data_IF_206279657036
#
_entry.id   IF_206279657036
#
_cell.length_a   1.000
_cell.length_b   1.000
_cell.length_c   1.000
_cell.angle_alpha   90.00
_cell.angle_beta   90.00
_cell.angle_gamma   90.00
#
_symmetry.space_group_name_H-M   'P 1'
#
loop_
_entity.id
_entity.type
_entity.pdbx_description
1 polymer ?
#
# COMPACT_ATOMS: atom_id res chain seq x y z
N UNK A 1 -18.77 -3.51 3.06
CA UNK A 1 -17.73 -4.26 1.77
C UNK A 1 -17.01 -5.12 2.48
N UNK A 2 -16.85 -4.87 4.06
CA UNK A 2 -15.83 -5.48 5.45
C UNK A 2 -16.75 -7.11 5.12
N UNK A 3 -18.01 -6.82 5.77
CA UNK A 3 -18.30 -7.99 6.25
C UNK A 3 -18.63 -9.16 5.00
N UNK A 4 -18.64 -8.98 3.87
CA UNK A 4 -18.75 -9.77 2.41
C UNK A 4 -17.29 -10.08 2.53
N UNK A 5 -16.39 -9.26 3.05
CA UNK A 5 -14.95 -9.91 2.90
C UNK A 5 -14.22 -10.81 3.56
N UNK A 6 -15.00 -10.72 5.17
CA UNK A 6 -15.05 -11.28 6.06
C UNK A 6 -15.58 -12.92 5.68
N UNK A 7 -17.10 -12.94 5.45
CA UNK A 7 -17.26 -14.43 5.02
C UNK A 7 -16.43 -14.71 3.86
N UNK A 8 -16.69 -14.51 2.60
CA UNK A 8 -15.46 -14.81 1.92
C UNK A 8 -13.98 -15.65 2.71
N UNK A 9 -13.39 -15.12 3.48
CA UNK A 9 -12.59 -15.88 3.85
C UNK A 9 -12.20 -16.37 4.66
N UNK A 10 -13.76 -16.93 5.49
CA UNK A 10 -14.36 -17.62 6.36
C UNK A 10 -14.54 -18.98 5.92
N UNK A 11 -15.91 -18.72 4.75
CA UNK A 11 -15.66 -19.58 3.61
C UNK A 11 -14.45 -20.44 3.10
N UNK A 12 -13.55 -19.83 2.54
CA UNK A 12 -12.40 -20.45 2.52
C UNK A 12 -11.51 -21.41 2.95
N UNK A 13 -11.41 -20.59 4.26
CA UNK A 13 -10.15 -21.23 5.41
C UNK A 13 -11.52 -22.22 6.71
N UNK A 14 -12.49 -22.24 5.89
CA UNK A 14 -13.20 -23.11 7.07
C UNK A 14 -13.73 -23.17 8.58
N UNK A 15 -12.81 -21.95 8.95
CA UNK A 15 -13.38 -21.41 9.85
C UNK A 15 -13.13 -19.76 10.82
N UNK A 16 -13.97 -19.40 11.44
CA UNK A 16 -14.17 -18.21 11.84
C UNK A 16 -12.75 -17.62 12.13
N UNK A 17 -12.73 -16.02 11.30
CA UNK A 17 -11.69 -15.03 11.91
C UNK A 17 -12.25 -13.87 12.55
N UNK A 18 -11.08 -14.09 13.76
CA UNK A 18 -11.62 -12.71 14.81
C UNK A 18 -10.74 -11.54 14.77
N UNK A 19 -9.40 -11.84 14.01
CA UNK A 19 -8.71 -10.89 13.80
C UNK A 19 -8.36 -10.39 12.29
N UNK A 20 -7.93 -9.31 12.03
CA UNK A 20 -7.48 -9.14 10.79
C UNK A 20 -6.48 -7.57 10.78
N UNK A 21 -5.58 -7.48 9.87
CA UNK A 21 -4.99 -6.41 9.50
C UNK A 21 -5.09 -6.11 7.86
N UNK A 22 -5.74 -4.54 8.13
CA UNK A 22 -5.58 -4.07 6.39
C UNK A 22 -5.53 -2.98 6.18
N UNK A 23 -4.61 -2.59 5.27
CA UNK A 23 -4.19 -1.89 4.34
C UNK A 23 -5.16 -0.83 4.03
N UNK A 24 -5.30 0.55 3.83
CA UNK A 24 -5.89 1.57 3.50
C UNK A 24 -5.94 3.01 2.98
N UNK A 25 -6.15 3.19 2.01
CA UNK A 25 -6.11 4.85 0.93
C UNK A 25 -5.24 5.41 2.10
N UNK A 26 -4.66 6.17 1.91
CA UNK A 26 -4.40 7.54 2.52
C UNK A 26 -4.84 8.55 2.13
N UNK A 27 -6.34 8.47 2.66
CA UNK A 27 -6.96 9.83 2.41
C UNK A 27 -7.09 10.83 3.35
N UNK A 28 -7.41 12.05 3.71
CA UNK A 28 -7.64 13.13 3.94
C UNK A 28 -9.36 12.76 5.04
N UNK A 29 -9.10 12.46 6.29
CA UNK A 29 -9.97 12.43 7.05
C UNK A 29 -10.58 10.98 7.14
N UNK A 30 -9.58 10.58 6.88
CA UNK A 30 -9.61 9.33 7.08
C UNK A 30 -8.93 8.89 7.74
N UNK A 31 -9.61 8.57 9.55
CA UNK A 31 -8.91 8.33 10.91
C UNK A 31 -8.60 6.72 11.34
N UNK A 32 -7.54 6.72 11.99
CA UNK A 32 -7.56 5.23 12.59
C UNK A 32 -9.02 4.40 12.98
N UNK A 33 -9.69 5.66 13.41
CA UNK A 33 -10.70 5.20 14.51
C UNK A 33 -11.88 4.74 13.34
N UNK A 34 -11.79 5.50 12.29
CA UNK A 34 -13.07 5.14 11.65
C UNK A 34 -12.66 4.18 11.11
N UNK A 35 -11.67 3.44 10.93
CA UNK A 35 -10.96 2.09 10.71
C UNK A 35 -11.53 0.93 11.59
N UNK A 36 -11.35 1.03 12.64
CA UNK A 36 -11.53 0.11 14.22
C UNK A 36 -12.96 0.22 14.18
N UNK A 37 -13.36 1.26 13.80
CA UNK A 37 -15.01 1.13 14.10
C UNK A 37 -15.56 0.28 13.15
N UNK A 38 -15.25 0.31 11.59
CA UNK A 38 -15.50 -0.63 10.63
C UNK A 38 -14.91 -2.50 11.01
N UNK A 39 -14.25 -2.58 11.34
CA UNK A 39 -13.23 -3.12 11.51
C UNK A 39 -14.63 -4.16 13.02
N UNK A 40 -14.97 -3.51 14.17
CA UNK A 40 -15.64 -3.84 15.26
C UNK A 40 -16.92 -3.98 14.65
N UNK A 41 -17.43 -3.50 13.88
CA UNK A 41 -18.62 -3.33 13.24
C UNK A 41 -19.48 -4.63 12.75
N UNK A 42 -18.09 -5.58 12.33
CA UNK A 42 -17.78 -7.08 11.56
C UNK A 42 -17.38 -7.96 12.77
N UNK A 43 -17.20 -7.38 13.90
CA UNK A 43 -16.65 -8.45 14.54
C UNK A 43 -15.74 -8.58 14.64
N UNK A 44 -14.43 -7.84 13.88
CA UNK A 44 -13.32 -8.16 13.49
C UNK A 44 -12.40 -7.12 14.90
N UNK A 45 -11.33 -7.68 15.18
CA UNK A 45 -10.05 -7.24 15.84
C UNK A 45 -9.08 -6.15 15.28
N UNK A 46 -9.27 -5.06 14.89
CA UNK A 46 -8.34 -4.48 14.36
C UNK A 46 -6.53 -5.01 14.66
N UNK A 47 -5.76 -5.25 14.35
CA UNK A 47 -5.09 -6.53 14.28
C UNK A 47 -3.71 -5.02 13.99
N UNK A 48 -2.71 -4.97 14.86
CA UNK A 48 -1.66 -3.87 14.90
C UNK A 48 -0.48 -4.70 14.33
N UNK A 49 0.17 -3.64 13.47
CA UNK A 49 1.72 -4.47 12.83
C UNK A 49 2.85 -3.65 13.29
N UNK A 50 2.69 -2.17 14.15
CA UNK A 50 3.88 -1.52 14.56
C UNK A 50 3.26 -1.22 15.97
N UNK A 51 4.10 -0.48 16.93
CA UNK A 51 4.05 -0.67 18.14
C UNK A 51 2.83 0.91 18.07
N UNK A 52 2.49 1.80 17.19
CA UNK A 52 2.22 3.12 17.14
C UNK A 52 0.74 3.01 16.69
N UNK A 53 -0.47 3.39 17.07
CA UNK A 53 -2.36 3.83 17.17
C UNK A 53 -1.99 3.72 15.57
N UNK A 54 -1.82 3.81 14.40
CA UNK A 54 -1.79 4.07 12.96
C UNK A 54 -1.96 3.03 12.42
N UNK A 55 -3.24 3.56 11.83
CA UNK A 55 -3.42 2.46 10.21
C UNK A 55 -2.94 2.21 9.26
N UNK A 56 -2.72 1.14 8.55
CA UNK A 56 -1.78 0.99 7.36
C UNK A 56 -1.72 1.68 6.35
N UNK A 57 -1.23 2.32 5.82
CA UNK A 57 -1.12 3.24 4.53
C UNK A 57 -1.17 2.15 3.54
N UNK A 58 -2.14 2.22 2.50
CA UNK A 58 -1.61 1.54 1.39
C UNK A 58 0.05 1.14 0.40
N UNK A 59 -0.11 2.56 0.66
CA UNK A 59 2.13 2.82 0.34
C UNK A 59 2.50 2.12 0.83
N UNK A 60 2.37 1.66 2.35
CA UNK A 60 2.85 0.46 3.17
C UNK A 60 3.22 -0.42 2.56
N UNK A 61 2.00 -1.09 2.58
CA UNK A 61 1.47 -2.27 2.00
C UNK A 61 1.60 -2.42 0.85
N UNK A 62 1.85 -1.52 -0.19
CA UNK A 62 2.24 -1.79 -1.47
C UNK A 62 4.16 -2.27 -1.27
N UNK A 63 4.89 -1.41 -0.30
CA UNK A 63 5.87 -1.89 0.19
C UNK A 63 6.18 -3.29 0.44
N UNK A 64 5.87 -3.55 1.61
CA UNK A 64 5.83 -4.67 1.49
C UNK A 64 5.39 -6.08 0.86
N UNK A 65 5.04 -6.01 0.03
CA UNK A 65 4.14 -6.86 -1.07
C UNK A 65 5.15 -7.34 -1.93
N UNK A 66 6.52 -6.36 -1.95
CA UNK A 66 7.28 -6.54 -3.23
C UNK A 66 8.35 -6.98 -2.28
N UNK A 67 8.23 -7.65 -1.06
CA UNK A 67 9.61 -7.89 0.09
C UNK A 67 10.39 -7.15 0.41
N UNK A 68 10.01 -5.80 0.07
CA UNK A 68 11.26 -4.69 -0.01
C UNK A 68 10.94 -4.29 1.79
N UNK A 69 12.61 -4.50 2.38
CA UNK A 69 12.66 -4.38 4.20
C UNK A 69 12.41 -5.31 4.86
N UNK A 70 11.45 -6.19 4.23
CA UNK A 70 11.07 -6.89 5.13
C UNK A 70 12.03 -7.44 6.22
N UNK A 71 11.29 -7.93 7.77
CA UNK A 71 12.29 -8.57 8.56
C UNK A 71 12.34 -10.09 8.00
N UNK A 72 12.90 -10.81 8.36
CA UNK A 72 13.49 -11.91 7.88
C UNK A 72 13.18 -12.77 9.37
N UNK A 73 13.37 -12.40 10.28
CA UNK A 73 12.91 -13.32 11.75
C UNK A 73 11.71 -11.88 12.24
N UNK A 74 10.03 -12.20 11.59
CA UNK A 74 9.26 -10.89 11.75
C UNK A 74 9.04 -11.77 13.09
N UNK A 75 9.24 -12.46 13.49
CA UNK A 75 8.35 -12.90 15.32
C UNK A 75 9.46 -12.75 16.09
N UNK A 76 10.92 -12.73 15.98
CA UNK A 76 11.43 -12.16 17.10
C UNK A 76 11.75 -10.16 16.85
N UNK A 77 11.03 -9.34 17.32
CA UNK A 77 10.50 -7.85 17.49
C UNK A 77 12.08 -7.08 17.69
N UNK A 78 13.07 -7.94 18.49
CA UNK A 78 14.40 -7.19 18.60
C UNK A 78 15.05 -7.25 17.56
N UNK A 79 15.31 -8.44 17.02
CA UNK A 79 15.62 -8.81 15.69
C UNK A 79 15.31 -7.71 14.93
N UNK A 80 13.57 -7.81 14.78
CA UNK A 80 13.41 -7.11 13.42
C UNK A 80 13.60 -5.33 13.69
N UNK A 81 13.75 -5.06 15.04
CA UNK A 81 14.40 -3.38 15.09
C UNK A 81 15.60 -3.44 14.85
N UNK A 82 16.80 -4.44 14.94
CA UNK A 82 17.74 -4.51 14.82
C UNK A 82 18.10 -4.30 13.19
N UNK A 83 17.70 -5.06 12.66
CA UNK A 83 17.40 -5.34 11.20
C UNK A 83 16.94 -4.05 10.45
N UNK A 84 15.68 -3.45 11.02
CA UNK A 84 15.09 -1.92 10.35
C UNK A 84 16.25 -1.05 10.85
N UNK A 85 16.83 -0.88 11.83
CA UNK A 85 18.73 -0.04 12.09
C UNK A 85 19.19 -0.17 11.52
N UNK A 86 19.72 -1.35 10.63
CA UNK A 86 20.88 -1.78 10.17
C UNK A 86 20.44 -1.99 8.50
N UNK A 87 19.12 -1.53 7.96
CA UNK A 87 18.87 -0.54 6.91
C UNK A 87 19.82 0.10 6.16
N UNK A 88 21.12 -0.58 5.40
CA UNK A 88 21.91 0.57 5.02
C UNK A 88 21.39 1.56 4.05
N UNK A 89 20.38 2.63 5.06
CA UNK A 89 20.15 3.74 4.53
C UNK A 89 21.42 4.91 4.44
N UNK A 90 21.68 5.19 2.96
CA UNK A 90 22.42 6.50 3.11
C UNK A 90 22.20 7.49 4.56
N UNK A 91 23.65 7.94 5.09
CA UNK A 91 23.81 9.10 6.22
C UNK A 91 22.85 9.72 5.91
N UNK A 92 22.39 10.49 4.67
CA UNK A 92 21.71 11.72 4.03
C UNK A 92 20.57 11.53 3.99
N UNK A 93 19.24 10.26 3.75
CA UNK A 93 18.22 10.24 3.13
C UNK A 93 17.10 9.25 3.16
N UNK A 94 16.52 9.83 3.87
CA UNK A 94 14.67 8.64 3.85
C UNK A 94 14.88 8.51 2.52
N UNK A 95 13.95 6.93 1.95
CA UNK A 95 13.61 6.90 0.96
C UNK A 95 12.22 7.31 0.84
N UNK A 96 11.89 7.80 -0.40
CA UNK A 96 10.61 8.12 -1.06
C UNK A 96 10.26 7.30 -2.13
N UNK A 97 8.97 7.42 -2.28
CA UNK A 97 8.22 6.33 -3.28
C UNK A 97 7.31 7.13 -3.84
N UNK A 98 7.15 6.85 -4.98
CA UNK A 98 5.41 7.46 -5.54
C UNK A 98 4.47 6.55 -5.65
N UNK A 99 3.21 7.42 -5.25
CA UNK A 99 2.36 5.72 -5.11
C UNK A 99 1.12 6.83 -5.85
N UNK A 100 0.58 5.71 -6.99
CA UNK A 100 -0.17 6.35 -8.12
C UNK A 100 -1.15 5.47 -8.03
N UNK A 101 -2.49 5.97 -7.22
CA UNK A 101 -3.90 4.74 -7.00
C UNK A 101 -4.63 5.49 -8.47
N UNK A 102 -5.16 4.75 -9.26
CA UNK A 102 -6.33 5.03 -10.09
C UNK A 102 -7.23 4.36 -9.89
N UNK A 103 -8.20 4.57 -9.56
CA UNK A 103 -9.59 3.84 -9.60
C UNK A 103 -11.10 4.13 -10.03
N UNK A 104 -12.21 3.21 -10.46
CA UNK A 104 -13.05 4.30 -10.58
C UNK A 104 -13.72 5.56 -10.11
N UNK A 105 -13.62 5.84 -8.94
CA UNK A 105 -13.89 7.12 -8.45
C UNK A 105 -13.23 7.71 -8.30
N UNK A 106 -11.54 7.43 -7.88
CA UNK A 106 -11.24 9.07 -7.66
C UNK A 106 -9.53 8.61 -8.33
N UNK A 107 -8.41 9.48 -8.72
CA UNK A 107 -7.19 9.65 -9.03
C UNK A 107 -6.55 10.03 -7.37
N UNK A 108 -6.31 8.86 -6.84
CA UNK A 108 -4.81 9.45 -5.46
C UNK A 108 -3.55 9.36 -5.70
N UNK A 109 -2.79 10.20 -5.12
CA UNK A 109 -1.18 10.37 -5.29
C UNK A 109 -0.40 10.61 -4.10
N UNK A 110 0.18 9.41 -3.91
CA UNK A 110 1.04 9.79 -2.71
C UNK A 110 2.46 9.57 -2.53
N UNK A 111 2.81 10.71 -1.59
CA UNK A 111 4.94 10.70 -1.69
C UNK A 111 5.30 10.31 -0.87
N UNK A 112 4.98 9.24 0.09
CA UNK A 112 5.59 9.11 1.34
C UNK A 112 7.25 8.89 1.74
N UNK A 113 7.37 9.38 2.85
CA UNK A 113 8.58 9.23 3.27
C UNK A 113 8.96 7.73 4.10
N UNK A 114 9.62 7.21 3.56
CA UNK A 114 9.45 5.70 4.48
C UNK A 114 11.23 4.85 4.27
N UNK A 115 10.98 4.83 5.46
CA UNK A 115 12.86 3.61 5.45
C UNK A 115 12.13 2.19 5.26
N UNK A 116 11.27 1.55 6.19
CA UNK A 116 10.39 0.42 5.71
C UNK A 116 8.84 -0.05 5.91
N UNK A 117 8.40 -0.83 5.22
CA UNK A 117 6.75 -1.06 5.06
C UNK A 117 6.57 -0.77 6.98
N UNK A 118 7.20 -0.56 7.78
CA UNK A 118 7.05 -0.03 9.34
C UNK A 118 7.65 0.94 10.00
N UNK A 119 8.53 1.69 8.76
CA UNK A 119 8.79 2.92 8.95
C UNK A 119 8.32 4.01 8.04
N UNK A 120 7.69 4.79 8.45
CA UNK A 120 6.76 5.67 7.44
C UNK A 120 6.55 6.71 8.50
N UNK A 121 6.57 8.45 7.56
CA UNK A 121 6.39 9.43 8.43
C UNK A 121 4.76 10.27 7.56
N UNK A 122 4.18 10.30 8.13
CA UNK A 122 2.82 10.37 7.91
C UNK A 122 2.23 11.92 7.81
N UNK A 123 3.27 12.93 8.42
CA UNK A 123 3.00 14.22 8.48
C UNK A 123 3.98 15.12 7.53
N UNK A 124 5.41 14.45 6.97
CA UNK A 124 5.78 14.92 5.88
C UNK A 124 5.42 14.59 4.55
N UNK A 125 4.64 13.50 4.35
CA UNK A 125 3.24 12.68 3.18
C UNK A 125 3.37 14.15 2.66
N UNK A 126 3.33 14.18 1.34
CA UNK A 126 2.69 14.90 0.53
C UNK A 126 1.48 13.78 -0.30
N UNK A 127 0.41 14.40 -0.21
CA UNK A 127 -1.01 14.32 -0.88
C UNK A 127 -1.71 14.63 -1.53
N UNK A 128 -1.97 13.74 -2.80
CA UNK A 128 -2.90 14.79 -3.61
C UNK A 128 -4.10 13.75 -4.03
N UNK A 129 -5.51 13.89 -3.51
CA UNK A 129 -6.35 13.41 -4.42
C UNK A 129 -7.51 14.49 -5.00
N UNK A 130 -8.08 13.52 -6.14
CA UNK A 130 -9.03 13.49 -7.05
C UNK A 130 -10.27 12.61 -7.72
N UNK A 131 -11.06 13.06 -6.83
CA UNK A 131 -12.24 12.22 -7.05
C UNK A 131 -13.53 12.99 -8.52
N UNK A 132 -12.80 13.96 -9.05
CA UNK A 132 -13.30 13.86 -10.44
C UNK A 132 -12.53 13.26 -11.63
N UNK A 133 -11.10 12.54 -11.35
CA UNK A 133 -10.59 12.26 -11.96
C UNK A 133 -10.12 10.09 -11.65
N UNK A 134 -11.44 9.59 -11.33
CA UNK A 134 -11.68 8.29 -10.99
C UNK A 134 -12.15 7.95 -12.50
N UNK A 135 -11.85 6.68 -13.19
CA UNK A 135 -12.09 6.22 -14.13
C UNK A 135 -13.90 6.07 -15.13
N UNK A 136 -14.21 6.39 -14.14
CA UNK A 136 -16.18 6.82 -14.21
C UNK A 136 -16.50 8.55 -15.11
N UNK A 137 -15.23 8.85 -14.37
CA UNK A 137 -15.23 10.52 -15.24
C UNK A 137 -15.12 10.55 -16.57
N UNK A 138 -14.23 9.72 -17.09
CA UNK A 138 -14.23 9.80 -18.22
C UNK A 138 -14.78 9.78 -19.02
N UNK A 139 -15.93 9.34 -19.21
CA UNK A 139 -17.62 9.06 -20.27
C UNK A 139 -17.93 10.55 -20.06
N UNK A 140 -17.40 11.52 -19.14
CA UNK A 140 -18.47 13.01 -18.74
C UNK A 140 -17.30 13.86 -19.39
N UNK A 141 -16.11 13.67 -19.27
CA UNK A 141 -15.11 14.52 -20.00
C UNK A 141 -14.57 14.41 -21.27
N UNK A 142 -14.83 13.34 -21.78
CA UNK A 142 -14.53 12.52 -23.20
C UNK A 142 -13.03 12.41 -23.17
N UNK A 143 -12.36 11.34 -23.91
CA UNK A 143 -11.57 10.36 -24.06
C UNK A 143 -10.52 11.71 -23.56
N UNK A 144 -10.01 12.17 -24.65
CA UNK A 144 -8.99 13.09 -24.27
C UNK A 144 -8.63 14.19 -23.56
N UNK A 145 -9.55 14.18 -23.15
CA UNK A 145 -10.57 15.40 -22.13
C UNK A 145 -10.33 14.88 -21.01
N UNK A 146 -10.33 13.95 -20.33
CA UNK A 146 -9.95 12.98 -19.46
C UNK A 146 -8.74 12.74 -19.11
N UNK A 147 -7.95 11.72 -20.14
CA UNK A 147 -6.55 11.93 -19.84
C UNK A 147 -5.64 13.23 -19.66
N UNK A 148 -5.68 14.25 -20.42
CA UNK A 148 -5.27 15.63 -19.95
C UNK A 148 -4.96 16.26 -19.07
N UNK A 149 -6.80 15.79 -18.23
CA UNK A 149 -6.84 16.35 -17.00
C UNK A 149 -5.95 15.57 -15.57
N UNK A 150 -6.05 14.00 -15.98
CA UNK A 150 -5.02 13.02 -15.75
C UNK A 150 -3.48 13.37 -15.63
N UNK A 151 -3.21 14.17 -16.64
CA UNK A 151 -1.37 13.91 -17.23
C UNK A 151 -0.99 15.48 -16.38
N UNK A 152 -2.28 16.47 -16.18
CA UNK A 152 -1.84 17.88 -15.77
C UNK A 152 -1.86 17.39 -13.77
N UNK A 153 -2.76 16.87 -13.25
CA UNK A 153 -2.65 16.49 -11.86
C UNK A 153 -1.15 15.48 -11.78
N UNK A 154 -0.77 14.45 -12.22
CA UNK A 154 0.44 13.86 -12.24
C UNK A 154 1.50 15.03 -12.32
N UNK A 155 1.86 15.48 -13.18
CA UNK A 155 2.61 16.65 -13.62
C UNK A 155 2.48 17.97 -12.24
N UNK A 156 1.84 18.09 -11.84
CA UNK A 156 1.31 18.91 -10.72
C UNK A 156 1.69 18.34 -9.41
N UNK A 157 1.54 17.48 -9.21
CA UNK A 157 2.25 16.52 -8.14
C UNK A 157 3.74 16.64 -7.96
N UNK A 158 4.09 16.34 -9.12
CA UNK A 158 5.62 16.24 -9.36
C UNK A 158 6.73 17.07 -9.21
N UNK A 159 5.69 18.53 -10.11
CA UNK A 159 6.60 19.64 -9.61
C UNK A 159 6.56 20.18 -8.05
N UNK A 160 5.24 20.04 -7.06
CA UNK A 160 4.72 20.15 -5.99
C UNK A 160 6.24 19.45 -5.08
N UNK A 161 6.49 18.14 -5.46
CA UNK A 161 7.15 16.87 -5.01
C UNK A 161 8.53 17.29 -5.21
N UNK A 162 9.55 17.78 -5.84
CA UNK A 162 10.29 18.63 -6.49
C UNK A 162 11.56 18.83 -5.10
N UNK A 163 10.94 19.34 -4.23
CA UNK A 163 11.93 19.45 -3.12
C UNK A 163 11.91 18.45 -2.13
N UNK A 164 11.36 17.27 -2.26
CA UNK A 164 11.43 16.08 -1.55
C UNK A 164 12.62 15.47 -2.94
N UNK A 165 12.31 15.72 -3.89
CA UNK A 165 13.32 14.95 -4.71
C UNK A 165 15.00 15.14 -4.32
N UNK A 166 15.08 16.39 -4.00
CA UNK A 166 16.31 17.02 -3.62
C UNK A 166 16.59 16.54 -2.23
N UNK A 167 16.26 16.30 -1.46
CA UNK A 167 16.37 16.10 -0.13
C UNK A 167 16.23 14.67 0.29
N UNK A 168 15.28 13.70 -0.31
CA UNK A 168 15.04 12.12 0.07
C UNK A 168 15.08 11.20 -1.19
N UNK A 169 15.86 10.33 -1.57
CA UNK A 169 16.41 9.34 -2.40
C UNK A 169 14.98 8.82 -3.15
N UNK A 170 14.72 9.39 -4.06
CA UNK A 170 13.14 8.83 -4.77
C UNK A 170 13.67 6.99 -5.10
N UNK A 171 13.41 6.20 -5.00
CA UNK A 171 13.80 5.18 -4.91
C UNK A 171 12.54 3.98 -6.22
N UNK A 172 11.44 4.17 -6.14
CA UNK A 172 10.46 3.92 -6.79
C UNK A 172 9.24 4.33 -6.72
N UNK A 173 8.51 3.33 -7.74
CA UNK A 173 6.88 4.02 -7.98
C UNK A 173 6.19 2.93 -8.23
N UNK A 174 5.07 3.13 -7.51
CA UNK A 174 4.02 2.04 -7.58
C UNK A 174 2.84 2.86 -8.06
N UNK A 175 2.12 1.77 -9.08
CA UNK A 175 0.77 2.28 -9.51
C UNK A 175 -0.05 0.82 -9.21
N UNK A 176 -1.11 1.53 -8.88
CA UNK A 176 -2.35 0.43 -8.09
C UNK A 176 -3.62 1.18 -8.58
N UNK A 177 -4.19 0.47 -8.32
CA UNK A 177 -6.15 0.45 -8.81
C UNK A 177 -6.40 -0.28 -10.30
N UNK A 178 -7.46 0.16 -10.74
CA UNK A 178 -8.04 -0.50 -11.99
C UNK A 178 -7.18 0.33 -13.03
N UNK A 179 -6.96 1.57 -12.77
CA UNK A 179 -6.43 2.27 -13.86
C UNK A 179 -4.75 1.58 -13.86
N UNK A 180 -3.95 0.93 -13.00
CA UNK A 180 -2.68 0.22 -13.33
C UNK A 180 -2.71 -0.88 -14.77
N UNK A 181 -3.71 -1.16 -15.46
CA UNK A 181 -4.34 -2.11 -15.92
C UNK A 181 -4.27 -1.26 -17.61
N UNK A 182 -4.16 0.22 -17.23
CA UNK A 182 -4.95 1.06 -18.61
C UNK A 182 -2.94 1.34 -19.25
N UNK A 183 -3.24 0.70 -20.27
CA UNK A 183 -1.97 1.15 -21.02
C UNK A 183 -1.49 2.95 -21.06
N UNK A 184 -2.17 3.47 -21.27
CA UNK A 184 -2.14 5.09 -21.33
C UNK A 184 -1.82 5.64 -20.17
N UNK A 185 -2.49 5.45 -18.92
CA UNK A 185 -2.16 5.83 -17.69
C UNK A 185 -0.38 5.27 -17.21
N UNK A 186 -0.21 4.28 -17.57
CA UNK A 186 1.00 3.69 -17.37
C UNK A 186 2.03 4.43 -18.24
N UNK A 187 1.81 4.75 -19.75
CA UNK A 187 3.04 5.48 -20.01
C UNK A 187 3.04 6.66 -19.58
N UNK A 188 1.90 7.56 -19.12
CA UNK A 188 2.02 8.98 -18.50
C UNK A 188 3.05 8.54 -17.43
N UNK A 189 2.74 7.80 -16.56
CA UNK A 189 3.90 7.65 -14.85
C UNK A 189 5.17 7.41 -15.73
N UNK A 190 5.49 6.56 -16.65
CA UNK A 190 6.40 6.34 -17.22
C UNK A 190 7.48 7.42 -17.67
N UNK A 191 6.84 7.95 -18.64
CA UNK A 191 6.81 9.70 -19.17
C UNK A 191 7.49 10.63 -17.88
N UNK A 192 7.06 10.36 -17.04
CA UNK A 192 7.27 11.40 -15.67
C UNK A 192 8.34 10.31 -15.50
N UNK A 193 8.45 9.54 -14.75
CA UNK A 193 9.42 9.19 -13.95
C UNK A 193 10.89 8.68 -14.36
N UNK A 194 10.20 7.64 -15.55
CA UNK A 194 11.95 7.22 -16.07
C UNK A 194 12.63 8.38 -16.78
N UNK A 195 12.61 9.37 -16.81
CA UNK A 195 13.31 10.55 -17.03
C UNK A 195 14.15 11.27 -15.80
N UNK A 196 13.76 10.91 -14.50
CA UNK A 196 14.06 11.08 -13.50
C UNK A 196 15.40 9.55 -12.79
N UNK A 197 15.69 8.48 -13.65
CA UNK A 197 16.04 7.53 -13.07
C UNK A 197 15.06 6.30 -12.37
N UNK A 198 14.14 6.67 -12.00
CA UNK A 198 13.09 6.13 -11.27
C UNK A 198 12.68 4.34 -12.02
N UNK A 199 12.83 3.42 -11.17
CA UNK A 199 12.28 2.56 -11.67
C UNK A 199 10.41 2.47 -11.43
N UNK A 200 9.74 1.80 -12.68
CA UNK A 200 8.57 1.66 -12.32
C UNK A 200 7.50 0.42 -12.21
N UNK A 201 7.11 0.25 -11.17
CA UNK A 201 5.86 -1.03 -11.09
C UNK A 201 4.81 -0.95 -10.59
N UNK A 202 4.19 -1.65 -11.57
CA UNK A 202 3.23 -1.88 -11.88
C UNK A 202 1.99 -2.78 -11.62
N UNK A 203 1.41 -2.27 -10.19
CA UNK A 203 0.52 -3.36 -9.73
C UNK A 203 -0.98 -3.56 -10.65
N UNK A 204 -1.48 -4.31 -11.10
CA UNK A 204 -2.47 -4.33 -12.02
C UNK A 204 -3.66 -5.31 -11.18
N UNK A 205 -3.06 -5.70 -9.74
CA UNK A 205 -3.84 -6.85 -8.91
C UNK A 205 -3.90 -5.95 -7.18
N UNK A 206 -5.28 -6.07 -6.83
CA UNK A 206 -5.27 -5.37 -5.77
C UNK A 206 -4.29 -6.56 -4.68
N UNK A 207 -3.31 -5.90 -4.41
CA UNK A 207 -2.95 -6.77 -3.54
C UNK A 207 -3.59 -7.52 -2.27
N UNK A 208 -4.13 -8.52 -2.36
CA UNK A 208 -4.84 -9.30 -1.05
C UNK A 208 -4.10 -10.32 -0.67
N UNK A 209 -3.52 -9.80 0.27
CA UNK A 209 -2.53 -10.13 1.64
C UNK A 209 -3.51 -10.92 2.32
N UNK A 210 -3.21 -12.01 2.14
CA UNK A 210 -4.03 -12.91 3.15
C UNK A 210 -2.47 -13.69 4.34
N UNK A 211 -2.34 -12.73 4.76
CA UNK A 211 -0.62 -13.26 5.93
C UNK A 211 -1.67 -13.87 6.92
N UNK A 212 -1.72 -15.59 6.92
CA UNK A 212 -2.68 -16.27 7.60
C UNK A 212 -1.04 -16.69 8.89
N UNK A 213 -1.92 -15.62 9.62
CA UNK A 213 -1.40 -16.59 11.45
C UNK A 213 -1.34 -17.98 11.90
N UNK A 214 -0.55 -18.79 11.16
CA UNK A 214 -0.85 -20.22 11.65
C UNK A 214 -0.64 -20.37 13.31
N UNK A 215 -1.58 -20.37 13.78
CA UNK A 215 -1.84 -20.77 15.34
C UNK A 215 -2.08 -22.29 14.92
N UNK A 216 -0.89 -23.34 14.92
CA UNK A 216 -0.86 -24.96 15.10
C UNK A 216 -0.10 -25.37 14.34
N UNK A 217 1.72 -25.46 15.22
CA UNK A 217 1.03 -26.81 16.13
C UNK A 217 0.10 -27.74 16.37
N UNK A 218 -0.08 -28.67 14.87
CA UNK A 218 0.01 -29.86 15.25
C UNK A 218 1.38 -30.67 14.67
N UNK A 219 1.73 -31.62 15.51
CA UNK A 219 2.90 -32.55 15.54
C UNK A 219 2.19 -33.25 14.99
N UNK A 220 3.46 -33.74 13.81
CA UNK A 220 3.46 -34.37 12.78
C UNK A 220 2.55 -36.07 13.27
N UNK A 221 1.13 -36.11 13.26
CA UNK A 221 0.91 -37.32 13.47
C UNK A 221 0.86 -38.42 12.06
N UNK A 222 2.50 -38.81 12.76
CA UNK A 222 2.92 -40.12 11.23
C UNK A 222 2.25 -41.01 11.95
N UNK A 223 1.10 -41.32 11.20
CA UNK A 223 0.34 -42.84 11.40
C UNK A 223 1.52 -43.91 10.20
N UNK A 224 1.22 -45.27 10.64
CA UNK A 224 1.69 -45.92 9.35
C UNK A 224 3.26 -46.37 9.83
N UNK A 225 4.18 -47.23 9.83
CA UNK A 225 3.70 -48.81 9.58
C UNK A 225 3.07 -49.46 10.96
N UNK A 226 2.21 -50.43 10.99
CA UNK A 226 2.03 -51.57 11.33
C UNK A 226 2.50 -52.05 10.08
N UNK A 227 3.44 -53.18 10.77
CA UNK A 227 3.59 -54.93 9.87
C UNK A 227 4.51 -55.44 10.67
#
# INVERSE_FOLDING_TARGET
MLQPLKDMVEMELGYQITHALASFPYLTALYPEDIWDAFEYVGLIFQKYIPWDVAVPDYAANYASQGYFLCKDYKNKTQCLEEQQDLNVPETGEFSTFNFHLSDTALMLNVPIMRSPYDYNMYLDRRFENFDLGMRARSLRGEEGYWTAVAAMIEQSSEVSKLQWDTCIMYKVFVTGEGAKEERFRDMVRMICEPKGLDVEFFTHIPLYLQLRNHLLIEGASASSAS
#
